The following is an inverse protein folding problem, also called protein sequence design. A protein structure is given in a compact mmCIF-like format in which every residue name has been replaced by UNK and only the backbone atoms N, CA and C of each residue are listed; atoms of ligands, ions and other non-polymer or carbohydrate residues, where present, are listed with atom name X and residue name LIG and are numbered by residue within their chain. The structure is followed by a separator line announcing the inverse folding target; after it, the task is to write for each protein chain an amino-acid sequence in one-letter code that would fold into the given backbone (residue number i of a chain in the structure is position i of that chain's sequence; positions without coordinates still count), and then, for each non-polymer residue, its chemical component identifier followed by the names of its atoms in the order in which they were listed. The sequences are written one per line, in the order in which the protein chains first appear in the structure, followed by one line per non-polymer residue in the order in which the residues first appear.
data_IF_440655206274
#
_entry.id   IF_440655206274
#
_cell.length_a   1.000
_cell.length_b   1.000
_cell.length_c   1.000
_cell.angle_alpha   90.00
_cell.angle_beta   90.00
_cell.angle_gamma   90.00
#
_symmetry.space_group_name_H-M   'P 1'
#
loop_
_entity.id
_entity.type
_entity.pdbx_description
1 polymer ?
#
# COMPACT_ATOMS: atom_id res chain seq x y z
N UNK A 1 4.40 -5.07 -21.52
CA UNK A 1 5.94 -5.30 -20.12
C UNK A 1 4.54 -5.39 -18.63
N UNK A 2 4.80 -6.39 -18.02
CA UNK A 2 4.22 -6.28 -16.65
C UNK A 2 4.70 -5.70 -15.49
N UNK A 3 3.32 -4.06 -15.20
CA UNK A 3 3.42 -3.49 -14.41
C UNK A 3 2.72 -3.64 -13.69
N UNK A 4 2.28 -5.15 -12.64
CA UNK A 4 1.43 -5.56 -11.57
C UNK A 4 2.14 -5.83 -10.95
N UNK A 5 2.11 -5.34 -9.60
CA UNK A 5 2.27 -5.90 -8.05
C UNK A 5 2.98 -4.39 -7.39
N UNK A 6 3.77 -3.66 -7.78
CA UNK A 6 4.84 -2.66 -7.21
C UNK A 6 4.24 -1.82 -6.23
N UNK A 7 3.64 -1.54 -5.33
CA UNK A 7 3.52 -0.44 -4.31
C UNK A 7 2.50 0.89 -4.65
N UNK A 8 1.38 0.41 -5.16
CA UNK A 8 0.70 1.60 -5.59
C UNK A 8 0.63 2.58 -4.27
N UNK A 9 0.30 2.18 -3.36
CA UNK A 9 0.33 2.46 -2.08
C UNK A 9 1.35 3.65 -1.67
N UNK A 10 2.72 3.02 -1.67
CA UNK A 10 3.50 3.53 -1.45
C UNK A 10 3.98 5.02 -2.09
N UNK A 11 4.02 4.74 -3.66
CA UNK A 11 3.64 6.25 -4.76
C UNK A 11 2.45 6.60 -4.18
N UNK A 12 1.47 6.25 -3.62
CA UNK A 12 0.83 7.63 -3.13
C UNK A 12 1.34 7.91 -2.32
N UNK A 13 1.63 7.35 -1.34
CA UNK A 13 2.60 7.95 -0.34
C UNK A 13 3.19 9.20 -0.42
N UNK A 14 3.93 8.58 -1.62
CA UNK A 14 4.91 9.77 -2.07
C UNK A 14 4.45 10.87 -3.12
N UNK A 15 3.53 10.88 -3.13
CA UNK A 15 2.92 11.84 -4.15
C UNK A 15 2.00 12.58 -2.58
N UNK A 16 1.82 12.39 -2.13
CA UNK A 16 0.91 12.86 -0.97
C UNK A 16 1.81 13.48 0.10
N UNK A 17 3.16 13.27 -0.17
CA UNK A 17 3.95 13.71 1.14
C UNK A 17 4.26 15.63 1.51
N UNK A 18 4.40 15.70 2.56
CA UNK A 18 3.95 17.00 2.59
C UNK A 18 3.12 17.78 2.97
N UNK A 19 1.95 16.99 2.58
CA UNK A 19 0.45 17.39 3.10
C UNK A 19 0.20 17.19 4.34
N UNK A 20 -0.34 18.46 4.67
CA UNK A 20 -0.85 18.49 6.10
C UNK A 20 -2.25 17.91 6.31
N UNK A 21 -2.82 16.57 7.39
CA UNK A 21 -3.91 15.91 7.40
C UNK A 21 -4.70 16.56 8.40
N UNK A 22 -6.11 16.96 8.46
CA UNK A 22 -7.03 16.39 7.19
C UNK A 22 -7.00 17.08 6.04
N UNK A 23 -7.24 15.98 5.00
CA UNK A 23 -7.37 16.90 3.67
C UNK A 23 -8.26 16.69 2.68
N UNK A 24 -8.39 17.50 2.14
CA UNK A 24 -9.52 16.95 0.59
C UNK A 24 -9.33 16.54 -0.27
N UNK A 25 -10.48 15.85 -1.46
CA UNK A 25 -10.14 14.82 -2.54
C UNK A 25 -9.63 15.59 -3.28
N UNK A 26 -10.27 16.94 -3.43
CA UNK A 26 -9.61 18.03 -4.64
C UNK A 26 -8.15 17.77 -4.67
N UNK A 27 -7.66 18.42 -3.33
CA UNK A 27 -6.07 18.69 -3.13
C UNK A 27 -5.02 16.85 -3.51
N UNK A 28 -6.03 15.51 -3.24
CA UNK A 28 -5.43 14.59 -3.57
C UNK A 28 -5.51 14.48 -4.71
N UNK A 29 -6.57 14.63 -5.61
CA UNK A 29 -6.49 14.52 -7.17
C UNK A 29 -5.71 14.83 -8.12
N UNK A 30 -5.71 16.32 -7.28
CA UNK A 30 -4.22 17.30 -8.09
C UNK A 30 -2.67 16.36 -7.97
N UNK A 31 -2.73 16.02 -6.65
CA UNK A 31 -1.37 15.23 -6.27
C UNK A 31 -1.23 14.21 -7.15
N UNK A 32 -2.32 13.21 -7.53
CA UNK A 32 -2.15 11.89 -8.12
C UNK A 32 -2.96 12.05 -9.67
N UNK A 33 -3.32 13.33 -10.12
CA UNK A 33 -3.80 13.26 -11.66
C UNK A 33 -3.11 12.49 -12.61
N UNK A 34 -1.26 12.09 -12.41
CA UNK A 34 -0.92 11.18 -13.51
C UNK A 34 -0.72 10.20 -13.11
N UNK A 35 -0.87 9.72 -12.00
CA UNK A 35 -1.05 8.38 -11.16
C UNK A 35 -1.90 7.12 -11.95
N UNK A 36 -1.65 5.92 -12.83
CA UNK A 36 -2.39 5.20 -13.17
C UNK A 36 -1.68 3.73 -11.81
N UNK A 37 -3.13 3.36 -11.29
CA UNK A 37 -2.88 1.86 -11.06
C UNK A 37 -3.82 1.24 -12.41
N UNK A 38 -2.75 0.56 -12.59
CA UNK A 38 -2.94 -0.89 -13.59
C UNK A 38 -3.58 -0.13 -15.23
N UNK A 39 -3.02 0.83 -15.25
CA UNK A 39 -3.84 1.60 -16.57
C UNK A 39 -5.22 2.49 -16.38
N UNK A 40 -5.71 1.90 -15.04
CA UNK A 40 -6.85 3.01 -14.54
C UNK A 40 -6.11 4.69 -13.83
N UNK A 41 -6.35 5.81 -14.47
CA UNK A 41 -6.08 6.89 -13.73
C UNK A 41 -6.73 6.92 -12.33
N UNK A 42 -5.67 7.26 -11.63
CA UNK A 42 -5.55 7.12 -10.01
C UNK A 42 -7.33 8.18 -9.65
N UNK A 43 -7.59 9.18 -10.45
CA UNK A 43 -8.72 10.45 -10.36
C UNK A 43 -9.63 9.51 -10.25
N UNK A 44 -10.03 8.72 -11.72
CA UNK A 44 -11.22 7.82 -11.86
C UNK A 44 -11.21 6.21 -10.52
N UNK A 45 -10.38 6.38 -10.35
CA UNK A 45 -10.58 5.74 -8.21
C UNK A 45 -10.97 6.85 -7.37
N UNK A 46 -10.50 7.87 -7.27
CA UNK A 46 -10.88 8.61 -6.55
C UNK A 46 -12.29 9.17 -6.79
N UNK A 47 -12.89 9.22 -7.74
CA UNK A 47 -14.08 9.90 -8.05
C UNK A 47 -15.70 8.22 -7.33
N UNK A 48 -14.83 7.16 -7.43
CA UNK A 48 -15.64 6.34 -7.15
C UNK A 48 -15.63 6.56 -5.15
N UNK A 49 -14.61 7.51 -4.41
CA UNK A 49 -14.90 7.56 -3.16
C UNK A 49 -15.38 8.80 -2.66
N UNK A 50 -16.86 8.19 -1.80
CA UNK A 50 -17.88 9.19 -1.70
C UNK A 50 -17.78 10.65 -0.65
N UNK A 51 -16.03 9.99 0.26
CA UNK A 51 -15.70 11.29 1.19
C UNK A 51 -15.28 11.88 0.16
N UNK A 52 -15.13 13.39 0.92
CA UNK A 52 -14.68 14.56 0.43
C UNK A 52 -13.33 14.87 1.10
N UNK A 53 -13.11 14.65 2.38
CA UNK A 53 -11.72 14.90 2.93
C UNK A 53 -11.41 13.54 3.75
N UNK A 54 -9.60 13.55 4.00
CA UNK A 54 -9.37 11.91 4.61
C UNK A 54 -8.72 12.88 6.48
N UNK A 55 -8.71 12.10 7.00
CA UNK A 55 -7.96 12.29 8.20
C UNK A 55 -6.78 11.86 8.32
N UNK A 56 -6.23 11.24 7.36
CA UNK A 56 -5.07 10.35 7.80
C UNK A 56 -4.65 9.79 6.28
N UNK A 57 -2.96 9.57 5.44
CA UNK A 57 -2.73 8.65 4.41
C UNK A 57 -3.50 7.25 4.77
N UNK A 58 -3.42 6.48 5.89
CA UNK A 58 -3.80 5.50 6.36
C UNK A 58 -5.36 5.10 5.69
N UNK A 59 -6.37 6.24 6.45
CA UNK A 59 -7.75 6.08 5.87
C UNK A 59 -7.76 6.16 4.00
N UNK A 60 -7.29 7.23 3.54
CA UNK A 60 -6.87 7.30 2.19
C UNK A 60 -6.50 6.26 1.14
N UNK A 61 -5.31 5.20 1.93
CA UNK A 61 -5.22 4.11 1.40
C UNK A 61 -6.54 3.26 1.69
N UNK A 62 -6.91 3.23 2.84
CA UNK A 62 -8.32 2.36 3.00
C UNK A 62 -9.42 2.68 1.74
N UNK A 63 -9.61 4.00 1.58
CA UNK A 63 -10.59 4.36 0.58
C UNK A 63 -10.45 3.92 -0.54
N UNK A 64 -9.28 4.16 -1.19
CA UNK A 64 -8.47 3.82 -2.29
C UNK A 64 -8.90 2.32 -2.99
N UNK A 65 -8.34 1.51 -1.75
CA UNK A 65 -8.70 -0.41 -1.59
C UNK A 65 -10.23 -0.08 -1.88
N UNK A 66 -10.92 0.31 -1.48
CA UNK A 66 -12.37 0.18 -1.32
C UNK A 66 -13.19 0.44 -2.50
N UNK A 67 -12.42 1.29 -3.12
CA UNK A 67 -12.60 2.06 -4.59
C UNK A 67 -12.69 1.07 -5.91
N UNK A 68 -11.45 0.64 -5.56
CA UNK A 68 -10.97 -0.74 -6.37
C UNK A 68 -12.16 -1.77 -6.27
N UNK A 69 -12.20 -2.13 -4.99
CA UNK A 69 -13.01 -3.46 -4.91
C UNK A 69 -14.01 -3.23 -5.56
N UNK A 70 -14.86 -2.12 -5.38
CA UNK A 70 -15.98 -1.78 -5.99
C UNK A 70 -15.96 -1.87 -7.86
N UNK A 71 -15.17 -1.21 -7.92
CA UNK A 71 -15.41 -1.55 -9.69
C UNK A 71 -14.69 -3.15 -9.82
N UNK A 72 -14.03 -3.62 -9.34
CA UNK A 72 -13.99 -5.08 -9.87
C UNK A 72 -15.34 -5.83 -9.69
N UNK A 73 -15.80 -5.43 -8.51
CA UNK A 73 -17.52 -6.30 -8.44
C UNK A 73 -18.11 -5.77 -9.46
N UNK A 74 -17.73 -4.56 -9.68
CA UNK A 74 -19.04 -3.92 -10.79
C UNK A 74 -18.28 -4.63 -12.45
N UNK A 75 -17.22 -5.45 -12.33
CA UNK A 75 -16.78 -5.62 -13.32
C UNK A 75 -15.97 -4.80 -14.78
N UNK A 76 -16.10 -3.41 -14.38
CA UNK A 76 -15.38 -2.49 -14.68
C UNK A 76 -13.88 -2.38 -14.81
N UNK A 77 -12.90 -3.26 -14.36
CA UNK A 77 -11.89 -3.09 -14.06
C UNK A 77 -11.38 -4.73 -13.73
N UNK A 78 -10.64 -5.66 -14.04
CA UNK A 78 -10.13 -6.69 -14.11
C UNK A 78 -9.73 -7.22 -12.49
N UNK A 79 -10.47 -8.48 -11.85
CA UNK A 79 -10.51 -8.56 -10.86
C UNK A 79 -9.14 -9.15 -10.65
N UNK A 80 -8.22 -8.61 -9.46
CA UNK A 80 -6.92 -8.76 -8.98
C UNK A 80 -7.23 -9.84 -7.69
N UNK A 81 -6.60 -11.40 -8.06
CA UNK A 81 -7.58 -12.07 -6.94
C UNK A 81 -6.62 -12.16 -5.76
N UNK A 82 -6.17 -11.18 -5.79
CA UNK A 82 -5.30 -11.06 -4.08
C UNK A 82 -6.08 -9.79 -3.55
N UNK A 83 -7.18 -10.68 -2.35
CA UNK A 83 -7.47 -9.81 -1.44
C UNK A 83 -6.35 -9.52 -0.60
N UNK A 84 -6.34 -8.38 -1.05
CA UNK A 84 -5.74 -6.94 -0.35
C UNK A 84 -6.09 -6.74 1.16
N UNK A 85 -6.43 -7.55 2.10
CA UNK A 85 -6.22 -6.86 3.29
C UNK A 85 -5.14 -6.02 3.16
N UNK A 86 -5.64 -5.11 3.38
CA UNK A 86 -4.80 -3.57 3.02
C UNK A 86 -3.57 -3.24 4.10
N UNK A 87 -2.73 -4.58 3.89
CA UNK A 87 -1.75 -4.64 4.56
C UNK A 87 -0.67 -3.46 4.32
N UNK A 88 -0.42 -2.57 3.72
CA UNK A 88 -0.20 -1.12 3.34
C UNK A 88 -0.79 -0.16 4.48
N UNK A 89 -2.20 -0.36 4.81
CA UNK A 89 -2.53 0.49 5.94
C UNK A 89 -2.59 -0.05 7.33
N UNK A 90 -2.35 -1.49 6.99
CA UNK A 90 -2.03 -2.28 8.98
C UNK A 90 -1.15 -2.18 9.08
N UNK A 91 0.34 -2.01 8.15
CA UNK A 91 1.69 -1.89 8.67
C UNK A 91 1.68 -0.41 8.89
N UNK A 92 1.14 0.84 8.30
CA UNK A 92 0.60 2.36 8.19
C UNK A 92 0.34 2.12 9.99
N UNK A 93 -0.68 1.49 10.01
CA UNK A 93 -1.30 1.56 11.78
C UNK A 93 -0.66 1.10 12.93
N UNK A 94 0.05 0.27 12.62
CA UNK A 94 1.33 -0.14 13.38
C UNK A 94 2.41 0.88 13.88
N UNK A 95 3.05 1.06 12.77
CA UNK A 95 4.09 2.19 12.41
C UNK A 95 3.60 3.31 13.26
N UNK A 96 2.57 4.10 13.23
CA UNK A 96 1.82 5.02 13.48
C UNK A 96 2.10 5.69 14.60
N UNK A 97 3.01 7.02 14.66
CA UNK A 97 3.58 7.60 15.87
C UNK A 97 5.15 7.21 16.05
N UNK A 98 5.71 6.44 15.00
CA UNK A 98 7.43 6.41 14.89
C UNK A 98 7.21 7.79 13.89
N UNK A 99 8.56 8.40 14.75
CA UNK A 99 9.17 9.12 14.16
C UNK A 99 10.45 8.52 13.04
N UNK A 100 10.49 9.31 12.19
CA UNK A 100 11.31 8.44 10.89
C UNK A 100 12.51 9.75 10.98
N UNK A 101 13.91 9.01 10.58
CA UNK A 101 14.15 7.56 10.31
C UNK A 101 13.78 6.51 11.59
N UNK A 102 13.69 5.00 11.00
CA UNK A 102 13.59 4.21 11.70
C UNK A 102 14.17 2.95 11.99
N UNK A 103 14.84 2.18 12.12
CA UNK A 103 15.55 1.11 11.91
C UNK A 103 14.47 0.10 12.02
N UNK A 104 14.83 -1.21 11.49
CA UNK A 104 14.05 -2.56 10.71
C UNK A 104 13.77 -3.45 11.84
N UNK A 105 14.54 -3.19 13.19
CA UNK A 105 14.21 -3.91 14.19
C UNK A 105 13.15 -3.05 14.74
N UNK A 106 13.15 -2.09 15.30
CA UNK A 106 11.51 -1.31 15.51
C UNK A 106 10.85 -1.92 14.92
N UNK A 107 10.81 -1.67 13.60
CA UNK A 107 9.45 -1.76 12.43
C UNK A 107 9.09 -3.60 12.64
N UNK A 108 10.07 -4.49 12.73
CA UNK A 108 10.18 -5.92 12.85
C UNK A 108 9.23 -6.24 14.22
N UNK A 109 9.28 -5.70 15.68
CA UNK A 109 8.92 -5.37 17.13
C UNK A 109 7.57 -5.51 16.43
N UNK A 110 7.32 -3.93 15.66
CA UNK A 110 5.68 -3.44 15.53
C UNK A 110 4.98 -4.61 14.90
N UNK A 111 5.39 -5.16 13.57
CA UNK A 111 4.92 -5.83 13.00
C UNK A 111 4.49 -7.79 13.18
N UNK A 112 5.52 -8.11 14.23
CA UNK A 112 5.63 -9.44 14.87
C UNK A 112 4.24 -10.48 14.52
N UNK A 113 3.62 -9.44 15.05
CA UNK A 113 2.09 -10.41 14.86
C UNK A 113 1.21 -10.13 13.62
N UNK A 114 1.39 -9.07 12.67
CA UNK A 114 1.20 -9.02 11.33
C UNK A 114 1.33 -10.37 10.34
N UNK A 115 0.34 -10.68 9.80
CA UNK A 115 0.65 -12.15 8.53
C UNK A 115 0.13 -11.25 7.10
N UNK A 116 0.80 -11.57 5.78
CA UNK A 116 0.60 -11.62 4.83
C UNK A 116 0.44 -12.87 3.81
N UNK A 117 -0.96 -12.90 3.61
CA UNK A 117 -1.28 -14.42 3.19
C UNK A 117 -0.97 -15.20 3.65
N UNK A 118 -0.57 -15.49 5.05
CA UNK A 118 -0.07 -16.83 6.14
C UNK A 118 0.80 -16.63 6.24
N UNK A 119 2.14 -15.27 5.70
CA UNK A 119 3.54 -15.11 5.52
C UNK A 119 3.70 -14.44 6.68
N UNK A 120 4.61 -14.60 7.95
CA UNK A 120 4.88 -13.38 9.28
C UNK A 120 5.72 -12.31 8.31
N UNK A 121 5.35 -11.07 8.46
CA UNK A 121 6.18 -9.68 8.05
C UNK A 121 7.25 -9.91 8.72
N UNK A 122 7.81 -10.34 9.45
CA UNK A 122 8.82 -11.30 9.90
C UNK A 122 10.11 -11.26 8.87
N UNK A 123 9.46 -12.43 8.21
CA UNK A 123 9.86 -13.27 7.33
C UNK A 123 9.52 -11.93 5.90
N UNK A 124 9.16 -11.30 5.77
CA UNK A 124 9.01 -10.92 4.76
C UNK A 124 9.95 -9.15 4.82
N UNK A 125 10.41 -9.00 6.00
CA UNK A 125 11.08 -8.16 6.28
C UNK A 125 12.36 -8.41 6.30
N UNK A 126 12.76 -10.13 6.73
CA UNK A 126 14.21 -10.47 6.91
C UNK A 126 14.54 -10.29 5.07
N UNK A 127 13.67 -10.63 4.11
CA UNK A 127 14.30 -10.04 2.45
C UNK A 127 14.36 -8.51 2.35
N UNK A 128 13.87 -7.67 3.38
CA UNK A 128 14.89 -6.40 2.63
C UNK A 128 16.07 -6.17 3.57
N UNK A 129 17.08 -5.65 2.30
CA UNK A 129 18.61 -5.90 2.74
C UNK A 129 18.75 -4.27 3.07
N UNK A 130 17.96 -2.90 3.63
CA UNK A 130 17.83 -2.08 4.65
C UNK A 130 17.79 -2.51 5.89
N UNK A 131 18.44 -1.93 6.92
CA UNK A 131 18.68 -1.64 8.11
C UNK A 131 17.90 -0.96 8.69
N UNK A 132 17.24 0.36 8.17
CA UNK A 132 16.79 1.99 8.39
C UNK A 132 16.06 2.26 7.15
N UNK A 133 14.58 3.20 7.21
CA UNK A 133 14.23 3.46 6.34
C UNK A 133 13.52 4.71 7.08
N UNK A 134 13.59 5.71 5.79
CA UNK A 134 13.36 7.20 6.02
C UNK A 134 12.37 7.72 6.07
N UNK A 135 11.16 6.79 5.09
CA UNK A 135 9.43 6.79 5.54
C UNK A 135 8.69 6.19 5.37
N UNK A 136 7.95 6.14 6.03
CA UNK A 136 6.26 5.08 5.52
C UNK A 136 6.27 4.56 4.45
N UNK A 137 6.82 5.55 3.13
CA UNK A 137 6.55 5.14 1.90
C UNK A 137 7.41 4.22 1.22
N UNK A 138 8.74 4.53 1.60
CA UNK A 138 9.86 3.78 1.40
C UNK A 138 9.89 2.23 2.42
N UNK A 139 9.55 2.42 3.17
CA UNK A 139 8.96 1.13 4.15
C UNK A 139 8.09 0.17 3.31
N UNK A 140 6.96 0.83 2.80
CA UNK A 140 5.79 0.09 2.28
C UNK A 140 6.53 -0.30 0.22
N UNK A 141 7.34 0.71 0.24
CA UNK A 141 8.32 0.00 -1.01
C UNK A 141 9.10 -1.29 -1.03
N UNK A 142 9.98 -1.21 -0.03
CA UNK A 142 10.59 -2.65 0.21
C UNK A 142 9.87 -3.85 0.55
N UNK A 143 8.82 -3.44 1.57
CA UNK A 143 8.37 -4.99 1.54
C UNK A 143 7.84 -5.14 0.11
N UNK A 144 6.83 -4.30 -0.81
CA UNK A 144 6.19 -5.07 -1.50
C UNK A 144 7.32 -5.43 -2.41
N UNK A 145 8.66 -4.91 -2.64
CA UNK A 145 9.44 -5.77 -3.25
C UNK A 145 10.37 -7.44 -2.89
N UNK A 146 10.21 -7.15 -1.04
CA UNK A 146 10.41 -8.23 -0.89
C UNK A 146 9.30 -9.55 -0.92
N UNK A 147 7.91 -8.89 -1.12
CA UNK A 147 6.76 -9.95 -1.70
C UNK A 147 7.09 -10.16 -2.62
N UNK A 148 7.42 -9.34 -3.84
CA UNK A 148 7.72 -10.01 -5.16
C UNK A 148 8.44 -10.90 -5.05
N UNK A 149 10.17 -11.09 -4.38
CA UNK A 149 10.48 -11.89 -4.53
C UNK A 149 10.37 -13.66 -3.95
N UNK A 150 9.73 -12.80 -2.81
CA UNK A 150 8.84 -14.47 -2.29
C UNK A 150 7.92 -15.29 -3.12
N UNK A 151 7.24 -14.45 -4.10
CA UNK A 151 5.97 -14.87 -4.75
C UNK A 151 7.32 -15.29 -6.14
N UNK A 152 8.18 -15.06 -6.67
CA UNK A 152 8.81 -15.00 -7.64
C UNK A 152 9.77 -16.62 -7.68
N UNK A 153 9.93 -16.25 -5.90
CA UNK A 153 10.95 -18.04 -5.91
C UNK A 153 10.18 -18.53 -5.72
N UNK A 154 8.21 -18.77 -5.63
CA UNK A 154 7.60 -19.78 -4.85
C UNK A 154 7.57 -19.49 -3.45
N UNK A 155 7.91 -19.56 -2.64
CA UNK A 155 8.06 -19.29 -1.37
C UNK A 155 6.90 -19.34 -1.07
N UNK A 156 5.86 -18.17 -1.64
CA UNK A 156 4.36 -18.08 -1.03
C UNK A 156 3.06 -18.44 -2.32
N UNK A 157 2.75 -19.12 -1.65
CA UNK A 157 1.77 -19.99 -2.63
C UNK A 157 0.85 -18.70 -3.53
N UNK A 158 0.96 -18.31 -4.99
CA UNK A 158 0.00 -17.86 -5.61
C UNK A 158 -1.01 -18.98 -5.01
N UNK A 159 -2.28 -18.60 -4.62
CA UNK A 159 -3.36 -19.90 -4.23
C UNK A 159 -3.94 -19.83 -5.72
N UNK A 160 -3.29 -20.60 -6.47
CA UNK A 160 -4.23 -21.09 -8.22
C UNK A 160 -5.58 -21.41 -7.29
N UNK A 161 -6.72 -20.74 -7.67
CA UNK A 161 -7.64 -20.47 -7.94
C UNK A 161 -7.69 -20.31 -9.72
#
# INVERSE_FOLDING_TARGET
MARRGISWAAEVLKRIRGLDFPVKKDVIKERLKDLYWRGIPMTKILDEIPKEEFESPAELLHEISQAIHKLEERGEIPVTSKKGINWAVEVLKRIRGLDFPVKKEIIAERLKDLYWMGVPMSKILDEVKKDEFESPAELLHELAEAIRKLEERGEIAEERV
#
